data_IF_003305779814
#
_entry.id   IF_003305779814
#
_cell.length_a   1.000
_cell.length_b   1.000
_cell.length_c   1.000
_cell.angle_alpha   90.00
_cell.angle_beta   90.00
_cell.angle_gamma   90.00
#
_symmetry.space_group_name_H-M   'P 1'
#
loop_
_entity.id
_entity.type
_entity.pdbx_description
1 polymer ?
#
# COMPACT_ATOMS: atom_id res chain seq x y z
N UNK A 1 25.63 -16.18 -26.71
CA UNK A 1 25.96 -14.53 -26.20
C UNK A 1 25.72 -13.59 -27.41
N UNK A 2 26.51 -13.39 -28.40
CA UNK A 2 26.29 -12.12 -28.61
C UNK A 2 24.13 -12.03 -29.48
N UNK A 3 24.22 -13.05 -29.42
CA UNK A 3 22.27 -13.38 -29.73
C UNK A 3 21.42 -12.61 -28.42
N UNK A 4 21.79 -13.38 -27.50
CA UNK A 4 21.13 -13.21 -26.37
C UNK A 4 21.61 -11.43 -25.88
N UNK A 5 22.77 -10.94 -26.23
CA UNK A 5 22.77 -9.95 -25.74
C UNK A 5 21.92 -8.87 -26.32
N UNK A 6 22.34 -9.16 -27.88
CA UNK A 6 21.31 -8.31 -28.64
C UNK A 6 19.46 -8.44 -28.20
N UNK A 7 19.21 -9.75 -28.05
CA UNK A 7 17.80 -9.88 -26.87
C UNK A 7 17.40 -8.83 -25.77
N UNK A 8 18.65 -9.06 -24.95
CA UNK A 8 18.93 -8.74 -23.88
C UNK A 8 18.63 -6.87 -23.96
N UNK A 9 19.14 -6.01 -24.89
CA UNK A 9 19.32 -4.77 -25.32
C UNK A 9 18.17 -4.29 -25.84
N UNK A 10 17.02 -5.11 -26.47
CA UNK A 10 15.93 -5.05 -26.82
C UNK A 10 14.87 -4.38 -25.97
N UNK A 11 14.58 -5.33 -24.81
CA UNK A 11 14.02 -5.18 -24.06
C UNK A 11 14.89 -3.95 -23.37
N UNK A 12 15.72 -3.64 -22.75
CA UNK A 12 16.42 -2.30 -21.76
C UNK A 12 16.42 -1.12 -22.40
N UNK A 13 15.92 -1.38 -23.73
CA UNK A 13 16.19 0.07 -24.50
C UNK A 13 15.42 1.21 -23.75
N UNK A 14 13.69 0.72 -23.02
CA UNK A 14 12.99 1.48 -22.64
C UNK A 14 13.46 1.88 -21.25
N UNK A 15 14.28 0.93 -20.90
CA UNK A 15 15.15 1.86 -19.45
C UNK A 15 16.11 2.65 -19.14
N UNK A 16 16.98 3.14 -20.83
CA UNK A 16 18.36 3.75 -20.79
C UNK A 16 19.15 2.40 -20.30
N UNK A 17 19.54 1.25 -20.71
CA UNK A 17 20.14 0.18 -20.16
C UNK A 17 20.67 -0.49 -21.41
N UNK A 18 22.19 -0.83 -21.59
CA UNK A 18 22.54 -1.22 -22.65
C UNK A 18 23.95 -2.31 -21.95
N UNK A 19 23.65 -3.57 -22.91
CA UNK A 19 24.92 -4.48 -22.33
C UNK A 19 25.95 -4.60 -23.32
N UNK A 20 27.58 -3.71 -23.20
CA UNK A 20 28.10 -3.69 -24.33
C UNK A 20 29.12 -5.38 -24.36
N UNK A 21 29.23 -5.71 -24.92
CA UNK A 21 30.41 -6.99 -25.38
C UNK A 21 31.48 -7.01 -25.19
N UNK A 22 31.81 -5.99 -25.17
CA UNK A 22 33.70 -5.74 -25.18
C UNK A 22 33.72 -4.27 -24.35
N UNK A 23 34.22 -4.24 -23.32
CA UNK A 23 34.55 -5.38 -22.24
C UNK A 23 32.92 -5.39 -22.27
N UNK A 24 33.01 -6.62 -21.24
CA UNK A 24 31.21 -7.22 -21.21
C UNK A 24 30.51 -6.45 -19.83
N UNK A 25 29.63 -5.08 -20.16
CA UNK A 25 29.28 -4.67 -18.97
C UNK A 25 27.92 -4.26 -19.12
N UNK A 26 27.13 -3.55 -18.53
CA UNK A 26 26.35 -2.65 -18.39
C UNK A 26 26.37 -1.55 -18.08
N UNK A 27 25.87 -0.88 -19.22
CA UNK A 27 25.99 0.80 -18.60
C UNK A 27 25.14 1.50 -19.37
N UNK A 28 24.63 3.11 -19.21
CA UNK A 28 23.27 3.48 -19.43
C UNK A 28 23.25 4.69 -18.29
N UNK A 29 21.36 4.85 -17.85
CA UNK A 29 21.41 5.25 -16.62
C UNK A 29 21.95 4.24 -15.38
N UNK A 30 22.89 4.91 -14.53
CA UNK A 30 23.34 3.99 -13.46
C UNK A 30 22.15 4.26 -12.46
N UNK A 31 20.99 4.97 -11.93
CA UNK A 31 19.94 4.67 -11.55
C UNK A 31 19.21 3.86 -11.77
N UNK A 32 18.97 3.68 -13.02
CA UNK A 32 18.35 2.43 -13.86
C UNK A 32 18.49 1.25 -13.64
N UNK A 33 20.24 1.36 -14.00
CA UNK A 33 20.94 -0.23 -14.09
C UNK A 33 20.62 -0.58 -12.34
N UNK A 34 20.94 0.33 -11.38
CA UNK A 34 21.07 -0.11 -9.78
C UNK A 34 19.75 -0.57 -9.65
N UNK A 35 18.91 -0.34 -10.24
CA UNK A 35 16.85 -0.67 -9.25
C UNK A 35 17.10 -1.30 -10.43
N UNK A 36 17.19 -1.84 -11.43
CA UNK A 36 16.91 -3.20 -12.04
C UNK A 36 17.53 -4.74 -11.24
N UNK A 37 18.55 -4.45 -10.92
CA UNK A 37 19.62 -5.54 -10.11
C UNK A 37 19.41 -5.41 -8.71
N UNK A 38 18.58 -4.18 -8.17
CA UNK A 38 17.64 -4.73 -6.83
C UNK A 38 16.04 -5.54 -7.18
N UNK A 39 15.62 -5.12 -7.95
CA UNK A 39 14.15 -5.67 -8.33
C UNK A 39 14.98 -6.73 -8.69
N UNK A 40 15.64 -7.99 -9.71
CA UNK A 40 16.22 -8.50 -9.62
C UNK A 40 16.53 -9.55 -8.72
N UNK A 41 17.42 -9.15 -7.70
CA UNK A 41 18.18 -10.19 -6.50
C UNK A 41 16.78 -10.39 -5.64
N UNK A 42 15.91 -9.07 -5.73
CA UNK A 42 14.16 -9.38 -4.60
C UNK A 42 13.94 -10.50 -5.15
N UNK A 43 13.46 -10.24 -6.41
CA UNK A 43 12.54 -11.13 -6.99
C UNK A 43 13.01 -12.64 -6.66
N UNK A 44 14.24 -12.77 -7.35
CA UNK A 44 14.76 -13.92 -6.92
C UNK A 44 15.73 -14.75 -6.08
N UNK A 45 16.06 -13.86 -5.22
CA UNK A 45 16.66 -14.20 -3.84
C UNK A 45 16.45 -13.92 -2.57
N UNK A 46 15.38 -13.36 -2.30
CA UNK A 46 14.13 -12.50 -1.59
C UNK A 46 15.22 -11.85 -0.99
N UNK A 47 14.87 -10.77 0.55
CA UNK A 47 15.90 -9.79 0.89
C UNK A 47 17.25 -10.37 2.13
N UNK A 48 16.47 -11.86 2.45
CA UNK A 48 17.22 -12.61 3.49
C UNK A 48 18.70 -13.12 3.05
N UNK A 49 18.57 -13.87 1.88
CA UNK A 49 19.56 -14.92 1.10
C UNK A 49 20.17 -14.19 -0.16
N UNK A 50 20.77 -13.07 0.28
CA UNK A 50 21.29 -12.34 -0.81
C UNK A 50 22.56 -12.80 -1.32
N UNK A 51 23.25 -12.95 -2.61
CA UNK A 51 24.36 -13.64 -3.45
C UNK A 51 25.45 -13.12 -3.86
N UNK A 52 25.90 -11.66 -2.06
CA UNK A 52 26.78 -11.17 -2.15
C UNK A 52 27.46 -11.67 -1.04
N UNK A 53 28.87 -11.46 -1.21
CA UNK A 53 30.06 -11.88 -0.12
C UNK A 53 29.07 -11.70 1.13
N UNK A 54 29.30 -12.74 1.93
CA UNK A 54 28.94 -12.77 3.99
C UNK A 54 29.54 -11.59 4.19
N UNK A 55 30.96 -11.45 4.09
CA UNK A 55 31.56 -10.17 4.70
C UNK A 55 30.77 -8.92 4.30
N UNK A 56 30.29 -8.74 3.12
CA UNK A 56 29.83 -7.81 2.76
C UNK A 56 28.70 -7.14 3.36
N UNK A 57 27.56 -8.20 3.54
CA UNK A 57 26.57 -8.21 4.21
C UNK A 57 26.31 -7.65 5.34
N UNK A 58 27.46 -8.24 6.16
CA UNK A 58 27.80 -8.31 7.63
C UNK A 58 28.22 -6.88 8.02
N UNK A 59 28.96 -6.32 7.20
CA UNK A 59 29.64 -4.66 7.32
C UNK A 59 28.49 -4.06 6.98
N UNK A 60 27.45 -4.52 5.95
CA UNK A 60 26.39 -3.72 5.42
C UNK A 60 25.58 -3.29 6.74
N UNK A 61 24.88 -4.43 7.37
CA UNK A 61 24.04 -4.53 8.86
C UNK A 61 24.95 -4.20 9.45
N UNK A 62 26.14 -4.16 10.06
CA UNK A 62 26.54 -3.57 11.28
C UNK A 62 26.61 -1.88 11.32
N UNK A 63 27.14 -1.56 10.09
CA UNK A 63 26.94 0.11 9.74
C UNK A 63 25.42 0.17 9.36
N UNK A 64 24.95 0.08 9.17
CA UNK A 64 22.88 0.18 9.00
C UNK A 64 22.54 0.64 10.79
N UNK A 65 22.89 -0.77 11.45
CA UNK A 65 23.05 -0.39 12.78
C UNK A 65 22.91 0.58 13.82
N UNK A 66 24.69 0.88 13.62
CA UNK A 66 25.38 1.51 13.99
C UNK A 66 24.85 3.48 13.66
N UNK A 67 24.62 3.85 12.38
CA UNK A 67 23.93 5.22 12.07
C UNK A 67 22.52 5.44 12.79
N UNK A 68 22.48 3.70 12.46
CA UNK A 68 20.13 4.05 12.86
C UNK A 68 19.59 4.22 14.21
N UNK A 69 21.13 4.33 15.38
CA UNK A 69 21.25 4.42 16.57
C UNK A 69 21.07 6.09 17.10
N UNK A 70 22.42 6.61 15.63
CA UNK A 70 22.35 7.47 16.06
C UNK A 70 21.56 8.94 15.68
N UNK A 71 20.86 8.01 14.60
CA UNK A 71 20.09 9.10 13.75
C UNK A 71 18.64 8.82 13.47
N UNK A 72 18.23 8.01 14.12
CA UNK A 72 16.86 7.30 13.60
C UNK A 72 16.10 6.92 14.99
N UNK A 73 14.70 7.36 15.26
CA UNK A 73 13.70 6.25 16.04
C UNK A 73 13.25 4.78 15.03
N UNK A 74 13.73 4.06 16.21
CA UNK A 74 13.59 2.66 15.85
C UNK A 74 13.03 2.17 14.24
N UNK A 75 14.70 1.77 14.13
CA UNK A 75 14.96 1.01 12.63
C UNK A 75 14.27 -0.49 12.48
N UNK A 76 13.18 -0.48 11.49
CA UNK A 76 12.74 -1.82 10.95
C UNK A 76 13.75 -2.65 10.57
N UNK A 77 13.46 -3.96 10.32
CA UNK A 77 14.09 -5.12 9.69
C UNK A 77 13.90 -5.24 8.17
N UNK A 78 12.76 -4.81 7.90
CA UNK A 78 12.39 -4.40 5.91
C UNK A 78 13.68 -3.38 5.89
N UNK A 79 13.68 -2.15 6.46
CA UNK A 79 14.32 -0.86 6.19
C UNK A 79 16.01 -1.69 6.48
N UNK A 80 16.90 -2.19 7.57
CA UNK A 80 18.18 -2.55 7.32
C UNK A 80 18.03 -3.40 6.07
N UNK A 81 17.49 -4.35 5.35
CA UNK A 81 17.01 -5.28 4.73
C UNK A 81 17.61 -4.81 3.51
N UNK A 82 16.62 -3.62 3.10
CA UNK A 82 16.59 -2.85 1.83
C UNK A 82 17.78 -1.97 2.00
N UNK A 83 17.97 -1.76 2.95
CA UNK A 83 19.62 -1.11 3.08
C UNK A 83 20.41 -1.29 2.27
N UNK A 84 20.81 -2.59 2.96
CA UNK A 84 21.52 -4.45 2.97
C UNK A 84 22.28 -4.27 1.23
N UNK A 85 20.62 -4.68 0.44
CA UNK A 85 20.52 -4.80 -0.90
C UNK A 85 20.93 -4.16 -1.79
N UNK A 86 20.46 -2.73 -1.25
CA UNK A 86 20.37 -1.62 -2.08
C UNK A 86 22.67 -0.96 -2.12
N UNK A 87 22.99 -1.17 -0.65
CA UNK A 87 24.08 -0.76 -0.62
C UNK A 87 25.29 -2.00 -1.30
N UNK A 88 24.91 -3.43 -1.28
CA UNK A 88 25.62 -4.11 -2.21
C UNK A 88 25.54 -4.28 -3.65
N UNK A 89 24.50 -3.92 -3.77
CA UNK A 89 24.50 -3.22 -5.59
C UNK A 89 25.24 -2.23 -5.52
N UNK A 90 25.24 -1.00 -5.23
CA UNK A 90 26.17 -0.01 -5.57
C UNK A 90 27.36 -0.25 -5.15
N UNK A 91 27.38 -1.08 -4.23
CA UNK A 91 29.51 -1.27 -4.14
C UNK A 91 29.75 -1.82 -5.52
N UNK A 92 29.14 -3.14 -5.80
CA UNK A 92 29.75 -3.83 -7.11
C UNK A 92 29.60 -2.84 -7.94
N UNK A 93 29.03 -1.62 -8.25
CA UNK A 93 29.12 -0.81 -9.33
C UNK A 93 30.32 -0.17 -9.21
N UNK A 94 30.53 0.52 -7.88
CA UNK A 94 31.18 1.73 -7.58
C UNK A 94 32.90 1.03 -7.99
N UNK A 95 33.33 -0.31 -7.39
CA UNK A 95 34.34 -1.13 -7.77
C UNK A 95 34.70 -1.63 -8.78
N UNK A 96 33.53 -1.41 -10.21
CA UNK A 96 33.65 -1.30 -11.19
C UNK A 96 33.74 0.25 -12.34
N UNK A 97 34.54 0.88 -11.78
CA UNK A 97 34.32 2.46 -11.75
C UNK A 97 32.94 3.35 -12.09
N UNK A 98 31.77 2.44 -11.61
CA UNK A 98 30.75 2.92 -11.68
C UNK A 98 30.14 4.11 -10.76
N UNK A 99 30.72 5.08 -10.28
CA UNK A 99 30.51 5.84 -9.29
C UNK A 99 28.72 6.28 -8.72
N UNK A 100 28.08 6.47 -7.84
CA UNK A 100 27.19 7.02 -7.76
C UNK A 100 27.23 8.61 -7.42
N UNK A 101 26.49 9.62 -8.42
CA UNK A 101 26.66 10.76 -8.64
C UNK A 101 25.59 11.45 -7.27
N UNK A 102 26.29 11.91 -6.54
CA UNK A 102 25.67 12.63 -4.45
C UNK A 102 26.01 13.82 -4.91
N UNK A 103 25.21 14.91 -4.77
CA UNK A 103 25.20 16.00 -4.94
C UNK A 103 24.72 16.73 -3.47
N UNK A 104 24.94 16.24 -2.58
CA UNK A 104 24.69 16.84 -1.05
C UNK A 104 25.94 16.73 -0.32
N UNK A 105 27.06 17.03 -0.64
CA UNK A 105 28.15 17.34 0.28
C UNK A 105 28.23 17.88 1.52
N UNK A 106 27.38 19.06 2.00
CA UNK A 106 27.23 19.04 3.47
C UNK A 106 26.87 18.16 4.30
N UNK A 107 25.88 17.28 3.98
CA UNK A 107 25.49 15.77 4.45
C UNK A 107 26.54 15.10 4.79
N UNK A 108 27.05 14.79 3.50
CA UNK A 108 28.35 13.34 3.40
C UNK A 108 29.24 14.19 4.85
N UNK A 109 29.64 15.56 4.43
CA UNK A 109 30.24 16.11 5.94
C UNK A 109 30.19 15.86 6.85
N UNK A 110 28.96 16.13 7.31
CA UNK A 110 28.61 16.06 8.48
C UNK A 110 28.09 14.44 9.35
N UNK A 111 27.98 13.85 9.03
CA UNK A 111 27.77 12.18 8.71
C UNK A 111 29.65 11.60 8.96
N UNK A 112 30.16 11.94 8.03
CA UNK A 112 31.37 11.73 8.49
C UNK A 112 32.43 12.40 9.72
N UNK A 113 31.97 13.65 9.95
CA UNK A 113 32.35 14.11 11.39
C UNK A 113 31.50 13.54 12.35
N UNK A 114 30.53 13.13 12.54
CA UNK A 114 29.78 12.18 13.33
C UNK A 114 30.06 10.78 13.81
N UNK A 115 30.30 9.97 12.71
CA UNK A 115 31.08 8.76 12.43
C UNK A 115 32.77 9.09 13.18
N UNK A 116 33.52 10.22 13.04
CA UNK A 116 35.10 10.33 12.96
C UNK A 116 34.91 10.49 14.69
N UNK A 117 33.72 11.16 15.27
CA UNK A 117 33.74 11.86 16.82
C UNK A 117 33.24 10.28 17.59
N UNK A 118 32.62 9.54 17.21
CA UNK A 118 32.42 7.95 18.11
C UNK A 118 33.35 7.17 18.70
N UNK A 119 33.46 7.13 20.07
CA UNK A 119 34.79 6.54 20.69
C UNK A 119 35.29 5.17 19.60
N UNK A 120 36.35 4.99 19.81
CA UNK A 120 36.41 3.37 19.18
C UNK A 120 36.10 2.38 19.85
N UNK A 121 35.60 2.54 20.84
CA UNK A 121 34.68 0.96 21.26
C UNK A 121 33.92 0.64 20.63
N UNK A 122 32.87 2.09 20.21
CA UNK A 122 31.71 1.90 19.51
C UNK A 122 31.66 1.69 17.94
N UNK A 123 33.25 1.88 17.21
CA UNK A 123 33.38 1.23 15.76
C UNK A 123 34.12 0.02 15.81
N UNK A 124 32.88 -1.15 16.22
CA UNK A 124 33.19 -2.68 15.83
C UNK A 124 33.21 -2.64 14.29
N UNK A 125 33.14 -1.80 13.79
CA UNK A 125 33.17 -1.73 12.17
C UNK A 125 34.42 -2.31 11.81
N UNK A 126 34.82 -3.06 12.56
CA UNK A 126 36.88 -4.00 12.61
C UNK A 126 36.73 -4.62 11.36
N UNK A 127 35.86 -3.98 9.82
CA UNK A 127 36.50 -4.83 9.01
C UNK A 127 36.27 -3.90 7.30
N UNK A 128 35.98 -2.61 7.82
CA UNK A 128 35.85 -1.50 7.25
C UNK A 128 37.91 -1.30 6.57
N UNK A 129 37.98 -2.21 5.58
CA UNK A 129 39.73 -2.39 5.44
C UNK A 129 40.15 -0.56 4.85
N UNK A 130 39.50 0.10 4.39
CA UNK A 130 40.04 1.19 4.03
C UNK A 130 39.09 2.71 3.97
N UNK A 131 40.05 3.92 4.05
CA UNK A 131 39.14 5.02 4.39
C UNK A 131 37.92 5.60 3.19
N UNK A 132 38.15 5.00 2.00
CA UNK A 132 37.57 4.84 0.64
C UNK A 132 36.57 3.93 0.74
N UNK A 133 36.63 2.90 1.45
CA UNK A 133 35.14 2.36 1.75
C UNK A 133 34.28 2.91 2.96
N UNK A 134 34.31 3.58 3.89
CA UNK A 134 34.21 4.33 4.79
C UNK A 134 33.38 5.52 3.83
N UNK A 135 34.19 5.74 3.11
CA UNK A 135 33.70 7.19 2.72
C UNK A 135 32.03 6.96 1.63
N UNK A 136 32.22 5.48 0.96
CA UNK A 136 31.26 4.88 0.26
C UNK A 136 30.39 4.73 0.90
N UNK A 137 30.50 4.15 2.06
CA UNK A 137 29.25 3.82 2.86
C UNK A 137 28.55 5.11 3.24
N UNK A 138 28.81 5.77 3.87
CA UNK A 138 28.80 7.40 4.38
C UNK A 138 27.94 7.69 3.12
N UNK A 139 28.43 7.89 1.85
CA UNK A 139 27.97 8.81 0.84
C UNK A 139 26.38 7.47 0.06
N UNK A 140 26.59 5.84 0.45
CA UNK A 140 25.56 5.59 -0.05
C UNK A 140 24.56 5.54 1.40
N UNK A 141 24.92 5.64 2.62
CA UNK A 141 23.86 5.99 3.48
C UNK A 141 23.17 7.80 3.36
N UNK A 142 24.09 8.29 2.99
CA UNK A 142 23.02 9.69 2.72
C UNK A 142 22.43 9.75 1.61
N UNK A 143 22.37 9.58 0.94
CA UNK A 143 21.38 9.25 -0.54
C UNK A 143 20.08 7.97 0.49
N UNK A 144 20.16 7.21 1.28
CA UNK A 144 19.15 6.34 1.77
C UNK A 144 18.49 7.77 3.15
N UNK A 145 19.13 8.65 3.11
CA UNK A 145 18.99 9.90 3.87
C UNK A 145 18.63 10.91 3.48
N UNK A 146 18.49 11.38 1.73
CA UNK A 146 18.88 12.21 1.36
C UNK A 146 17.42 13.41 2.17
N UNK A 147 18.35 14.63 1.91
CA UNK A 147 16.96 15.94 2.08
C UNK A 147 16.05 15.94 1.55
N UNK A 148 15.76 14.56 0.71
CA UNK A 148 14.14 14.75 0.03
C UNK A 148 13.74 12.99 0.59
N UNK A 149 14.33 12.78 1.47
CA UNK A 149 13.78 11.32 2.65
C UNK A 149 13.62 11.61 4.02
N UNK A 150 12.00 12.04 4.21
CA UNK A 150 11.68 12.12 5.69
C UNK A 150 11.86 11.45 7.16
N UNK A 151 12.83 10.48 6.50
CA UNK A 151 13.49 9.71 7.32
C UNK A 151 14.68 10.03 7.68
N UNK A 152 14.90 11.25 7.17
CA UNK A 152 16.59 11.53 7.37
C UNK A 152 16.88 12.86 7.89
N UNK A 153 15.50 13.85 8.17
CA UNK A 153 15.65 14.98 8.98
C UNK A 153 15.22 14.89 10.04
N UNK A 154 15.48 14.64 11.18
CA UNK A 154 15.28 15.00 12.15
C UNK A 154 15.28 17.05 12.54
N UNK A 155 15.86 17.89 10.92
CA UNK A 155 15.51 19.16 11.37
C UNK A 155 14.32 20.13 10.20
N UNK A 156 13.54 19.04 9.61
CA UNK A 156 12.64 19.89 9.12
C UNK A 156 11.74 19.59 10.15
N UNK A 157 10.98 21.24 10.36
CA UNK A 157 10.01 21.57 11.55
C UNK A 157 8.47 21.08 10.64
N UNK A 158 7.86 20.95 11.43
CA UNK A 158 6.42 19.82 10.89
C UNK A 158 5.59 20.47 9.90
N UNK A 159 5.94 22.47 9.69
CA UNK A 159 5.57 22.99 9.08
C UNK A 159 6.42 23.30 7.57
N UNK A 160 7.13 22.84 7.58
CA UNK A 160 8.36 22.71 6.27
C UNK A 160 8.12 21.15 5.57
N UNK A 161 7.88 20.08 6.63
CA UNK A 161 7.34 18.93 5.98
C UNK A 161 5.61 18.85 5.20
N UNK A 162 4.66 19.89 5.77
CA UNK A 162 3.75 20.21 5.22
C UNK A 162 3.27 20.64 3.90
N UNK A 163 4.16 21.95 3.98
CA UNK A 163 4.37 22.59 2.63
C UNK A 163 5.24 21.15 1.36
N UNK A 164 5.65 19.89 1.94
CA UNK A 164 6.31 19.99 1.00
C UNK A 164 5.10 19.04 0.44
N UNK A 165 4.54 17.99 1.17
CA UNK A 165 3.15 17.36 0.66
C UNK A 165 2.10 18.72 0.02
N UNK A 166 1.81 19.06 0.55
CA UNK A 166 1.03 20.25 -0.52
C UNK A 166 1.50 20.81 -1.94
N UNK A 167 2.71 20.98 -2.05
CA UNK A 167 3.25 20.83 -3.14
C UNK A 167 3.61 19.69 -3.74
N UNK A 168 3.29 18.55 -3.36
CA UNK A 168 3.82 17.61 -4.29
C UNK A 168 2.16 16.99 -5.00
N UNK A 169 1.24 17.65 -4.36
CA UNK A 169 -0.38 17.00 -4.38
C UNK A 169 -0.77 15.85 -3.50
N UNK A 170 -0.02 15.34 -2.45
CA UNK A 170 -0.16 14.67 -1.38
C UNK A 170 -1.06 15.20 -0.30
N UNK A 171 -1.13 16.08 0.27
CA UNK A 171 -2.23 16.78 0.72
C UNK A 171 -3.48 16.90 0.03
N UNK A 172 -3.15 17.48 -1.01
CA UNK A 172 -4.25 17.23 -1.54
C UNK A 172 -5.34 15.89 -2.30
N UNK A 173 -4.49 15.28 -2.64
CA UNK A 173 -5.42 13.73 -2.80
C UNK A 173 -5.25 12.72 -1.70
N UNK A 174 -5.01 13.09 -0.31
CA UNK A 174 -5.38 13.19 0.97
C UNK A 174 -6.36 13.69 1.25
N UNK A 175 -6.60 14.87 1.24
CA UNK A 175 -8.05 15.82 1.11
C UNK A 175 -9.12 15.60 0.66
N UNK A 176 -9.02 14.66 -1.15
CA UNK A 176 -10.26 14.44 -1.55
C UNK A 176 -10.65 13.23 -1.33
N UNK A 177 -9.57 12.30 -1.00
CA UNK A 177 -9.66 11.37 -0.66
C UNK A 177 -10.79 10.87 0.48
N UNK A 178 -10.34 11.49 1.99
CA UNK A 178 -10.78 11.82 2.85
C UNK A 178 -12.17 12.01 2.68
N UNK A 179 -12.31 13.43 1.59
CA UNK A 179 -13.88 13.94 1.86
C UNK A 179 -14.76 12.90 0.62
N UNK A 180 -14.28 12.62 -0.28
CA UNK A 180 -15.22 11.68 -1.15
C UNK A 180 -15.64 9.73 -0.33
N UNK A 181 -14.43 10.10 0.05
CA UNK A 181 -15.15 8.42 0.98
C UNK A 181 -15.45 8.57 2.43
N UNK A 182 -15.54 9.43 2.60
CA UNK A 182 -16.10 10.20 3.88
C UNK A 182 -15.58 9.62 5.05
N UNK A 183 -13.90 9.30 5.08
CA UNK A 183 -12.96 8.77 6.06
C UNK A 183 -12.30 10.14 6.72
N UNK A 184 -12.24 10.08 8.01
CA UNK A 184 -11.71 10.92 8.80
C UNK A 184 -10.38 9.76 9.22
N UNK A 185 -9.15 10.57 9.16
CA UNK A 185 -7.45 10.35 9.33
C UNK A 185 -7.41 11.06 10.68
N UNK A 186 -6.53 10.72 11.10
CA UNK A 186 -5.86 11.68 12.54
C UNK A 186 -4.94 12.40 11.92
N UNK A 187 -4.25 13.25 12.57
CA UNK A 187 -3.22 14.14 12.53
C UNK A 187 -2.17 13.08 12.20
N UNK A 188 -1.88 12.37 12.83
CA UNK A 188 -0.62 11.12 13.22
C UNK A 188 -1.07 10.09 12.13
N UNK A 189 -1.90 9.62 11.58
CA UNK A 189 -2.18 8.71 9.89
C UNK A 189 -1.69 9.50 8.86
N UNK A 190 -2.37 11.01 8.70
CA UNK A 190 -2.10 11.44 7.86
C UNK A 190 -0.74 12.29 7.75
N UNK A 191 -0.02 12.64 8.84
CA UNK A 191 1.32 12.95 8.28
C UNK A 191 2.17 11.49 7.94
N UNK A 192 1.74 9.98 8.74
CA UNK A 192 2.34 8.97 8.48
C UNK A 192 1.85 8.67 7.03
N UNK A 193 1.06 8.41 6.39
CA UNK A 193 0.99 8.01 5.01
C UNK A 193 1.52 9.58 3.81
N UNK A 194 1.06 10.51 4.22
CA UNK A 194 2.10 11.43 3.48
C UNK A 194 3.42 11.52 3.54
N UNK A 195 4.07 11.15 4.58
CA UNK A 195 5.32 10.90 4.56
C UNK A 195 5.94 9.54 3.75
N UNK A 196 5.41 8.15 3.97
CA UNK A 196 5.17 7.00 2.85
C UNK A 196 4.86 7.77 1.78
N UNK A 197 4.02 8.09 1.22
CA UNK A 197 3.94 8.38 0.14
C UNK A 197 4.79 9.05 -1.27
N UNK A 198 5.02 10.24 -0.26
CA UNK A 198 6.22 10.95 -0.52
C UNK A 198 7.73 10.25 -0.54
N UNK A 199 8.02 9.32 0.02
CA UNK A 199 9.20 8.14 0.05
C UNK A 199 8.85 6.96 -1.46
N UNK A 200 7.91 6.82 -1.47
CA UNK A 200 7.24 6.33 -2.98
C UNK A 200 7.57 6.98 -4.18
N UNK A 201 6.82 8.12 -3.96
CA UNK A 201 6.91 9.35 -5.31
C UNK A 201 7.66 9.56 -5.66
N UNK A 202 8.56 10.14 -4.13
CA UNK A 202 9.45 11.03 -4.43
C UNK A 202 10.87 10.84 -4.34
N UNK A 203 11.47 9.41 -3.29
CA UNK A 203 12.19 9.23 -2.67
C UNK A 203 13.32 8.71 -3.60
N UNK A 204 14.14 8.15 -2.53
CA UNK A 204 15.59 7.94 -3.64
C UNK A 204 15.66 6.89 -4.31
N UNK A 205 14.90 5.90 -3.74
CA UNK A 205 14.55 4.52 -4.38
C UNK A 205 13.57 4.69 -5.60
N UNK A 206 12.96 5.65 -5.66
CA UNK A 206 11.70 5.94 -7.17
C UNK A 206 12.64 5.49 -8.30
N UNK A 207 12.46 4.38 -9.24
CA UNK A 207 13.15 4.17 -10.81
C UNK A 207 12.98 5.91 -11.20
N UNK A 208 13.32 5.96 -12.69
CA UNK A 208 13.10 6.93 -13.49
C UNK A 208 12.14 6.21 -14.45
N UNK A 209 12.25 4.88 -14.38
CA UNK A 209 11.60 4.05 -15.55
C UNK A 209 11.11 3.17 -14.82
N UNK A 210 9.63 2.62 -15.31
CA UNK A 210 8.92 1.65 -13.75
C UNK A 210 9.46 0.72 -15.06
N UNK A 211 10.38 -0.05 -14.28
CA UNK A 211 10.49 -1.00 -14.53
C UNK A 211 9.53 -2.27 -13.91
N UNK A 212 8.68 -2.96 -15.16
CA UNK A 212 7.91 -3.84 -14.48
C UNK A 212 8.41 -5.06 -14.01
N UNK A 213 8.33 -5.08 -12.86
CA UNK A 213 9.36 -6.33 -11.80
C UNK A 213 8.78 -7.37 -12.12
N UNK A 214 9.63 -8.61 -12.26
CA UNK A 214 9.22 -10.02 -12.75
C UNK A 214 8.19 -10.34 -11.53
N UNK A 215 7.98 -10.08 -10.63
CA UNK A 215 6.71 -10.08 -9.78
C UNK A 215 6.22 -8.97 -9.42
N UNK A 216 5.04 -8.51 -10.16
CA UNK A 216 4.31 -7.44 -9.67
C UNK A 216 3.43 -7.63 -8.33
N UNK A 217 3.95 -7.93 -7.02
CA UNK A 217 2.83 -8.67 -6.00
C UNK A 217 1.92 -7.00 -6.18
N UNK A 218 2.40 -5.70 -6.50
CA UNK A 218 1.59 -4.71 -6.12
C UNK A 218 -0.24 -4.68 -6.89
N UNK A 219 0.82 -5.10 -8.09
CA UNK A 219 -0.14 -5.48 -9.03
C UNK A 219 -1.44 -6.44 -9.27
N UNK A 220 -0.59 -7.85 -8.38
CA UNK A 220 -1.51 -8.07 -7.80
C UNK A 220 -2.85 -8.11 -7.16
N UNK A 221 -1.93 -7.33 -5.76
CA UNK A 221 -2.41 -7.26 -4.72
C UNK A 221 -3.46 -6.11 -5.59
N UNK A 222 -3.35 -4.86 -5.62
CA UNK A 222 -4.46 -4.37 -6.55
C UNK A 222 -5.63 -5.07 -7.34
N UNK A 223 -5.23 -5.65 -7.74
CA UNK A 223 -6.15 -6.46 -8.72
C UNK A 223 -6.79 -7.76 -7.52
N UNK A 224 -6.24 -8.44 -6.65
CA UNK A 224 -7.09 -9.34 -5.82
C UNK A 224 -7.58 -8.86 -4.50
N UNK A 225 -7.32 -7.07 -4.58
CA UNK A 225 -8.21 -6.90 -2.84
C UNK A 225 -9.28 -6.80 -3.51
N UNK A 226 -10.21 -8.12 -2.66
CA UNK A 226 -11.71 -7.39 -2.95
C UNK A 226 -12.14 -7.26 -1.73
N UNK A 227 -11.04 -6.69 -0.90
CA UNK A 227 -11.63 -6.27 0.36
C UNK A 227 -12.60 -4.81 -0.05
N UNK A 228 -11.64 -3.66 -0.96
CA UNK A 228 -12.60 -3.04 -1.52
C UNK A 228 -13.62 -3.11 -2.68
N UNK A 229 -14.67 -2.58 -2.74
CA UNK A 229 -15.56 -2.71 -4.17
C UNK A 229 -14.85 -1.95 -5.46
N UNK A 230 -14.55 -2.93 -6.60
CA UNK A 230 -14.35 -2.19 -7.70
C UNK A 230 -14.20 -1.11 -8.10
N UNK A 231 -15.35 -0.07 -7.72
CA UNK A 231 -15.70 1.24 -7.65
C UNK A 231 -14.45 1.89 -6.97
N UNK A 232 -14.21 1.88 -5.49
CA UNK A 232 -13.46 2.24 -5.04
C UNK A 232 -11.97 2.62 -5.22
N UNK A 233 -11.23 1.46 -5.67
CA UNK A 233 -10.19 1.21 -6.17
C UNK A 233 -10.11 2.31 -8.09
N UNK A 234 -10.89 2.19 -8.61
CA UNK A 234 -10.94 3.09 -9.68
C UNK A 234 -11.62 4.57 -9.52
N UNK A 235 -12.00 5.18 -8.53
CA UNK A 235 -12.19 5.99 -7.76
C UNK A 235 -11.16 6.50 -7.68
N UNK A 236 -10.21 5.53 -6.21
CA UNK A 236 -9.24 6.15 -5.72
C UNK A 236 -8.02 6.70 -7.00
N UNK A 237 -8.08 5.78 -8.36
CA UNK A 237 -7.18 6.18 -9.11
C UNK A 237 -7.55 7.33 -9.97
N UNK A 238 -8.51 7.87 -10.34
CA UNK A 238 -9.03 9.24 -10.86
C UNK A 238 -8.65 10.28 -10.12
N UNK A 239 -8.73 9.95 -8.30
CA UNK A 239 -8.31 11.13 -7.36
C UNK A 239 -6.83 11.25 -7.90
N UNK A 240 -6.32 10.29 -7.81
CA UNK A 240 -4.39 10.17 -8.33
C UNK A 240 -4.45 10.65 -9.24
N UNK A 241 -4.96 10.26 -10.32
CA UNK A 241 -4.55 11.08 -11.89
C UNK A 241 -4.64 12.71 -11.86
N UNK A 242 -5.74 12.86 -11.09
CA UNK A 242 -5.97 14.70 -11.17
C UNK A 242 -4.68 14.67 -9.79
N UNK A 243 -4.01 14.88 -9.20
CA UNK A 243 -3.29 15.34 -7.92
C UNK A 243 -1.94 14.72 -8.50
N UNK A 244 -1.42 14.14 -9.33
CA UNK A 244 -0.24 13.87 -9.93
C UNK A 244 0.21 13.93 -11.63
N UNK A 245 0.88 14.07 -11.58
CA UNK A 245 1.90 13.85 -12.94
C UNK A 245 1.76 13.02 -13.78
N UNK A 246 1.55 13.01 -15.12
CA UNK A 246 1.33 11.66 -16.00
C UNK A 246 2.69 10.64 -15.44
N UNK A 247 4.10 11.44 -15.21
CA UNK A 247 4.91 10.31 -14.98
C UNK A 247 5.15 9.85 -13.32
N UNK A 248 3.99 9.74 -12.90
CA UNK A 248 3.46 9.22 -11.36
C UNK A 248 2.49 8.18 -11.76
N UNK A 249 2.18 8.04 -12.54
CA UNK A 249 0.42 7.27 -13.01
C UNK A 249 1.05 5.40 -12.88
N UNK A 250 2.75 5.01 -13.49
CA UNK A 250 2.58 3.60 -12.91
C UNK A 250 3.10 3.33 -12.07
N UNK A 251 3.12 4.13 -11.19
CA UNK A 251 3.61 4.27 -9.17
C UNK A 251 2.29 3.72 -8.62
N UNK A 252 0.66 3.88 -9.48
CA UNK A 252 -0.37 3.71 -8.62
C UNK A 252 -0.43 2.24 -7.84
N UNK A 253 0.28 1.32 -8.57
CA UNK A 253 -0.75 0.18 -7.66
C UNK A 253 0.36 -0.05 -6.16
N UNK A 254 1.82 0.72 -5.97
CA UNK A 254 2.18 1.26 -5.46
C UNK A 254 1.85 1.57 -4.11
N UNK A 255 1.37 3.13 -4.94
CA UNK A 255 0.77 3.72 -3.75
C UNK A 255 -0.69 3.46 -3.29
N UNK A 256 -1.35 2.97 -4.17
CA UNK A 256 -2.68 2.43 -3.02
C UNK A 256 -2.01 0.85 -2.26
N UNK A 257 -1.34 0.41 -2.22
CA UNK A 257 -0.46 -0.85 -1.11
C UNK A 257 -0.59 0.17 -0.04
N UNK A 258 0.69 1.33 -0.52
CA UNK A 258 0.63 2.03 0.92
C UNK A 258 -0.37 2.60 1.48
N UNK A 259 -1.28 3.21 0.60
CA UNK A 259 -2.32 3.93 1.10
C UNK A 259 -3.26 2.93 2.06
N UNK A 260 -3.67 2.15 1.72
CA UNK A 260 -4.27 0.85 2.69
C UNK A 260 -3.53 0.16 3.38
N UNK A 261 -2.21 -0.33 3.58
CA UNK A 261 -1.53 -1.65 4.77
C UNK A 261 -1.36 0.21 5.88
N UNK A 262 -1.29 1.19 5.73
CA UNK A 262 -0.90 2.62 6.51
C UNK A 262 -2.08 3.35 6.95
N UNK A 263 -3.17 3.22 6.35
CA UNK A 263 -4.51 3.34 7.37
C UNK A 263 -5.41 1.99 7.45
N UNK A 264 -4.91 1.65 8.97
CA UNK A 264 -5.76 1.25 9.47
C UNK A 264 -7.38 1.19 9.89
N UNK A 265 -7.46 2.51 9.94
CA UNK A 265 -8.68 2.93 10.01
C UNK A 265 -9.38 2.91 9.15
N UNK A 266 -8.82 2.83 7.46
CA UNK A 266 -9.49 2.50 6.51
C UNK A 266 -10.94 1.79 6.56
N UNK A 267 -10.39 0.44 6.95
CA UNK A 267 -11.06 -0.76 7.18
C UNK A 267 -12.18 -0.58 7.72
N UNK A 268 -12.53 -0.10 8.92
CA UNK A 268 -13.39 0.01 9.73
C UNK A 268 -14.35 1.17 9.38
N UNK A 269 -13.67 2.37 8.73
CA UNK A 269 -13.87 3.59 8.28
C UNK A 269 -14.78 2.65 7.09
N UNK A 270 -14.97 2.30 6.24
CA UNK A 270 -15.28 1.71 5.01
C UNK A 270 -16.47 0.96 5.12
N UNK A 271 -16.68 -0.04 6.59
CA UNK A 271 -17.54 -0.77 6.78
C UNK A 271 -18.52 -0.29 7.85
N UNK A 272 -17.88 0.40 8.25
CA UNK A 272 -18.93 1.47 9.24
C UNK A 272 -20.14 3.00 8.94
N UNK A 273 -19.49 2.64 7.36
CA UNK A 273 -19.85 3.85 6.46
C UNK A 273 -21.10 3.41 5.64
N UNK A 274 -20.22 2.28 4.53
CA UNK A 274 -21.12 1.76 3.29
C UNK A 274 -21.52 0.21 3.59
N UNK A 275 -20.68 -0.47 4.72
CA UNK A 275 -21.20 -2.06 4.23
C UNK A 275 -22.50 -1.90 5.37
N UNK A 276 -23.32 -1.07 6.03
CA UNK A 276 -24.21 -1.25 6.61
C UNK A 276 -25.33 -2.04 5.91
N UNK A 277 -25.88 -3.18 6.22
CA UNK A 277 -26.93 -3.91 6.04
C UNK A 277 -28.36 -4.37 7.22
N UNK A 278 -29.50 -3.69 6.79
CA UNK A 278 -30.33 -4.22 7.57
C UNK A 278 -31.08 -5.73 7.31
N UNK A 279 -30.78 -7.03 7.89
CA UNK A 279 -31.39 -7.99 7.82
C UNK A 279 -32.59 -8.69 8.56
N UNK A 280 -33.47 -8.72 8.07
CA UNK A 280 -34.50 -9.21 8.85
C UNK A 280 -34.38 -10.88 8.91
N UNK A 281 -35.15 -11.64 9.90
CA UNK A 281 -34.63 -12.86 10.56
C UNK A 281 -35.96 -13.28 10.52
N UNK A 282 -37.22 -13.99 9.84
CA UNK A 282 -37.78 -14.93 10.46
C UNK A 282 -37.60 -16.18 10.28
N UNK A 283 -37.69 -17.36 11.32
CA UNK A 283 -38.25 -18.29 11.36
C UNK A 283 -39.32 -19.01 11.66
N UNK A 284 -40.44 -19.37 11.58
CA UNK A 284 -41.82 -19.59 11.70
C UNK A 284 -41.58 -20.72 12.95
N UNK A 285 -40.52 -21.73 12.79
CA UNK A 285 -40.57 -22.58 13.77
C UNK A 285 -40.00 -22.58 14.83
N UNK A 286 -39.05 -21.78 15.60
CA UNK A 286 -38.22 -21.46 16.79
C UNK A 286 -37.59 -20.14 16.60
N UNK A 287 -37.87 -19.54 17.56
CA UNK A 287 -36.95 -17.94 17.61
C UNK A 287 -35.70 -18.14 18.11
N UNK A 288 -35.27 -19.23 18.84
CA UNK A 288 -33.36 -19.62 19.17
C UNK A 288 -33.36 -19.57 18.03
N UNK A 289 -33.42 -20.42 17.01
CA UNK A 289 -32.75 -20.67 15.61
C UNK A 289 -32.60 -19.39 14.80
N UNK A 290 -33.71 -18.21 15.24
CA UNK A 290 -33.18 -16.83 14.24
C UNK A 290 -31.92 -16.73 15.11
N UNK A 291 -32.05 -16.45 16.30
CA UNK A 291 -30.94 -16.02 17.45
C UNK A 291 -29.68 -16.48 17.30
N UNK A 292 -29.70 -18.18 17.01
CA UNK A 292 -29.18 -19.05 16.52
C UNK A 292 -28.06 -18.54 15.04
N UNK A 293 -29.05 -17.90 13.81
CA UNK A 293 -28.68 -17.34 12.58
C UNK A 293 -27.77 -16.37 12.63
N UNK A 294 -28.33 -15.05 13.49
CA UNK A 294 -27.81 -13.82 13.54
C UNK A 294 -26.73 -13.88 14.26
N UNK A 295 -26.27 -14.54 15.34
CA UNK A 295 -24.76 -14.86 16.09
C UNK A 295 -24.00 -15.19 15.15
N UNK A 296 -24.20 -16.60 13.92
CA UNK A 296 -23.56 -16.98 13.26
C UNK A 296 -23.12 -15.88 12.09
N UNK A 297 -24.41 -15.45 11.41
CA UNK A 297 -24.22 -14.26 10.50
C UNK A 297 -23.27 -13.36 11.19
N UNK A 298 -23.78 -12.57 12.48
CA UNK A 298 -22.64 -11.47 12.91
C UNK A 298 -20.63 -12.32 13.07
N UNK A 299 -20.44 -13.36 13.50
CA UNK A 299 -19.17 -13.55 12.99
C UNK A 299 -18.63 -14.24 12.27
N UNK A 300 -19.32 -15.10 11.09
CA UNK A 300 -18.72 -14.68 9.57
C UNK A 300 -18.73 -13.75 8.71
N UNK A 301 -19.40 -12.72 8.25
CA UNK A 301 -19.54 -12.08 7.73
C UNK A 301 -19.06 -10.26 8.08
N UNK A 302 -18.41 -9.72 7.14
CA UNK A 302 -17.53 -8.88 7.55
C UNK A 302 -18.57 -7.26 7.46
N UNK A 303 -18.78 -6.26 7.88
CA UNK A 303 -19.48 -5.09 7.68
C UNK A 303 -20.51 -4.84 9.55
N UNK A 304 -21.34 -3.74 8.83
CA UNK A 304 -22.43 -3.12 10.11
C UNK A 304 -23.74 -3.85 9.74
N UNK A 305 -23.92 -4.84 10.40
CA UNK A 305 -25.52 -5.54 10.72
C UNK A 305 -26.14 -5.67 11.35
N UNK A 306 -27.46 -4.85 11.02
CA UNK A 306 -28.62 -4.45 11.91
C UNK A 306 -29.19 -5.62 12.03
N UNK A 307 -29.38 -6.30 13.05
CA UNK A 307 -30.64 -7.47 12.51
C UNK A 307 -31.91 -7.20 12.88
N UNK A 308 -32.80 -7.29 12.19
CA UNK A 308 -34.28 -7.04 13.28
C UNK A 308 -34.87 -8.69 13.19
N UNK A 309 -34.91 -9.38 14.71
CA UNK A 309 -35.49 -10.80 14.64
C UNK A 309 -37.13 -10.87 14.99
N UNK A 310 -38.00 -11.10 14.18
CA UNK A 310 -39.26 -11.77 14.52
C UNK A 310 -39.94 -12.66 15.01
N UNK A 311 -40.25 -12.54 15.92
CA UNK A 311 -40.66 -13.91 17.04
C UNK A 311 -42.17 -14.85 16.49
N UNK A 312 -42.97 -14.09 16.12
CA UNK A 312 -44.41 -13.78 15.76
C UNK A 312 -44.44 -13.85 13.91
N UNK A 313 -45.84 -14.47 13.58
CA UNK A 313 -46.33 -13.93 12.01
C UNK A 313 -47.18 -13.06 12.18
N UNK A 314 -47.61 -12.58 13.37
CA UNK A 314 -48.85 -11.29 13.78
C UNK A 314 -47.69 -10.32 13.90
N UNK A 315 -46.61 -10.33 13.93
CA UNK A 315 -45.64 -8.91 13.88
C UNK A 315 -44.59 -9.00 12.85
N UNK A 316 -44.81 -9.59 12.11
CA UNK A 316 -45.02 -9.62 10.11
C UNK A 316 -45.39 -8.95 9.92
N UNK A 317 -46.70 -8.29 9.93
CA UNK A 317 -47.46 -7.15 9.58
C UNK A 317 -47.17 -5.90 10.03
N UNK A 318 -46.81 -5.55 11.44
CA UNK A 318 -46.59 -4.56 12.28
C UNK A 318 -45.51 -3.78 12.35
N UNK A 319 -44.33 -4.03 11.87
CA UNK A 319 -42.80 -3.71 11.90
C UNK A 319 -42.58 -2.52 10.94
N UNK A 320 -42.33 -1.35 11.36
CA UNK A 320 -41.87 -0.55 10.38
C UNK A 320 -40.44 -0.59 9.94
N UNK A 321 -39.71 -0.86 10.80
CA UNK A 321 -38.75 -1.95 10.17
C UNK A 321 -38.46 -2.68 9.34
N UNK A 322 -39.39 -3.64 8.42
CA UNK A 322 -39.10 -4.83 7.76
C UNK A 322 -38.69 -3.84 6.45
N UNK A 323 -39.35 -2.56 6.25
CA UNK A 323 -39.23 -2.38 4.71
C UNK A 323 -38.05 -1.61 4.59
N UNK A 324 -37.23 -1.48 5.65
CA UNK A 324 -36.35 -0.81 5.37
C UNK A 324 -34.88 -1.97 5.51
N UNK A 325 -35.44 -3.59 5.53
CA UNK A 325 -34.92 -4.37 5.37
C UNK A 325 -33.79 -4.42 4.03
N UNK A 326 -32.59 -4.88 3.65
CA UNK A 326 -31.68 -5.28 2.75
C UNK A 326 -32.02 -6.35 2.03
N UNK A 327 -32.11 -7.59 2.86
CA UNK A 327 -32.13 -8.78 3.22
C UNK A 327 -33.37 -10.00 4.10
N UNK A 328 -33.97 -10.41 3.76
CA UNK A 328 -34.96 -10.82 4.71
C UNK A 328 -34.66 -12.47 4.59
N UNK A 329 -34.23 -13.22 5.77
CA UNK A 329 -33.91 -14.86 5.91
C UNK A 329 -34.92 -15.46 6.66
N UNK A 330 -35.50 -16.22 5.67
CA UNK A 330 -36.88 -17.04 6.80
C UNK A 330 -36.60 -18.49 5.98
N UNK A 331 -37.40 -19.11 6.53
CA UNK A 331 -37.75 -20.65 5.77
C UNK A 331 -39.06 -20.94 5.36
N UNK A 332 -39.75 -19.82 5.31
CA UNK A 332 -41.11 -19.88 4.75
C UNK A 332 -40.97 -20.01 3.24
N UNK A 333 -40.84 -21.00 2.55
CA UNK A 333 -41.45 -21.20 0.70
C UNK A 333 -42.27 -20.62 0.07
N UNK A 334 -43.34 -20.00 0.69
CA UNK A 334 -44.41 -19.38 -0.17
C UNK A 334 -43.88 -17.84 0.69
N UNK A 335 -42.88 -17.20 0.81
CA UNK A 335 -43.20 -16.02 1.17
C UNK A 335 -43.82 -14.83 0.61
N UNK A 336 -44.22 -15.05 -0.62
CA UNK A 336 -45.61 -14.21 -1.02
C UNK A 336 -46.73 -13.98 -1.03
N UNK A 337 -46.82 -14.73 0.09
CA UNK A 337 -48.49 -14.86 1.13
C UNK A 337 -48.49 -14.15 1.92
N UNK A 338 -46.98 -13.50 2.09
CA UNK A 338 -46.94 -12.48 3.36
C UNK A 338 -46.86 -11.19 2.95
N UNK A 339 -47.38 -10.79 1.45
CA UNK A 339 -47.74 -9.51 1.54
C UNK A 339 -46.46 -8.48 1.27
N UNK A 340 -45.40 -8.52 1.40
CA UNK A 340 -44.02 -7.79 1.61
C UNK A 340 -43.33 -7.71 1.08
N UNK A 341 -42.77 -6.24 0.01
CA UNK A 341 -42.46 -6.42 -0.58
C UNK A 341 -40.66 -6.59 -0.39
N UNK A 342 -39.50 -7.41 -0.27
CA UNK A 342 -38.50 -7.39 -0.04
C UNK A 342 -37.42 -7.03 -1.06
N UNK A 343 -36.24 -6.28 -0.44
CA UNK A 343 -35.54 -6.15 -1.74
C UNK A 343 -34.95 -7.59 -2.43
N UNK A 344 -34.48 -8.36 -1.06
CA UNK A 344 -33.67 -9.13 -1.40
C UNK A 344 -34.57 -10.48 -0.82
N UNK A 345 -34.59 -11.67 -0.82
CA UNK A 345 -35.15 -12.66 0.53
C UNK A 345 -34.00 -14.24 0.09
N UNK A 346 -33.83 -14.37 1.15
CA UNK A 346 -32.91 -16.00 1.37
C UNK A 346 -33.57 -17.01 2.03
N UNK A 347 -34.04 -18.14 1.67
CA UNK A 347 -34.91 -19.11 2.43
C UNK A 347 -34.30 -20.13 2.13
N UNK A 348 -33.92 -20.20 4.02
CA UNK A 348 -32.93 -21.14 4.87
C UNK A 348 -33.82 -22.40 5.44
N UNK A 349 -32.95 -23.64 5.58
CA UNK A 349 -33.13 -24.66 5.72
C UNK A 349 -33.42 -24.81 7.47
N UNK A 350 -33.78 -26.15 7.79
CA UNK A 350 -33.14 -26.58 9.42
C UNK A 350 -32.04 -26.41 9.81
N UNK A 351 -30.86 -25.69 8.80
CA UNK A 351 -29.44 -25.59 8.96
C UNK A 351 -28.80 -24.61 8.53
N UNK A 352 -28.25 -23.77 8.69
CA UNK A 352 -26.82 -23.12 7.82
C UNK A 352 -25.58 -23.48 7.80
N UNK A 353 -25.94 -23.84 6.12
CA UNK A 353 -24.58 -24.61 5.80
C UNK A 353 -23.40 -23.99 5.21
N UNK A 354 -22.64 -24.31 4.83
CA UNK A 354 -21.34 -23.30 4.28
C UNK A 354 -21.84 -22.63 3.10
N UNK A 355 -22.47 -23.36 2.56
CA UNK A 355 -23.63 -22.89 1.03
C UNK A 355 -24.38 -21.79 1.00
N UNK A 356 -25.14 -21.84 2.64
CA UNK A 356 -26.32 -20.70 2.93
C UNK A 356 -25.05 -19.82 3.41
N UNK A 357 -24.32 -19.48 3.72
CA UNK A 357 -23.05 -18.98 4.07
C UNK A 357 -23.07 -17.59 2.96
N UNK A 358 -22.12 -18.47 2.05
CA UNK A 358 -21.60 -18.08 0.19
C UNK A 358 -23.04 -17.29 -0.12
N UNK A 359 -23.40 -18.06 -0.42
CA UNK A 359 -25.13 -17.29 -1.12
C UNK A 359 -26.02 -16.02 -0.05
N UNK A 360 -25.75 -15.97 1.11
CA UNK A 360 -25.87 -14.68 1.99
C UNK A 360 -24.68 -14.02 1.47
N UNK A 361 -23.30 -14.24 1.63
CA UNK A 361 -22.39 -13.19 1.73
C UNK A 361 -22.24 -12.46 0.07
N UNK A 362 -22.69 -13.49 -0.82
CA UNK A 362 -22.82 -12.58 -2.10
C UNK A 362 -24.33 -11.73 -2.32
N UNK A 363 -25.14 -11.78 -2.02
CA UNK A 363 -26.34 -10.79 -1.77
C UNK A 363 -25.68 -9.82 -0.83
N UNK A 364 -25.00 -9.97 0.27
CA UNK A 364 -24.69 -8.68 0.79
C UNK A 364 -23.62 -7.75 0.39
N UNK A 365 -22.77 -8.93 -0.58
CA UNK A 365 -21.76 -8.13 -0.91
C UNK A 365 -22.39 -6.98 -2.38
N UNK A 366 -23.70 -7.22 -3.11
CA UNK A 366 -24.53 -6.84 -3.75
C UNK A 366 -25.23 -5.43 -3.43
N UNK A 367 -25.72 -5.46 -2.10
CA UNK A 367 -26.25 -4.27 -1.59
C UNK A 367 -25.22 -3.19 -1.10
N UNK A 368 -24.11 -4.00 -0.41
CA UNK A 368 -22.55 -3.14 -0.73
C UNK A 368 -22.73 -2.27 -1.91
N UNK A 369 -22.19 -2.92 -2.96
CA UNK A 369 -22.10 -2.20 -4.17
C UNK A 369 -23.53 -1.42 -4.78
N UNK A 370 -24.60 -1.59 -4.42
CA UNK A 370 -25.61 -0.77 -4.78
C UNK A 370 -25.19 0.13 -3.74
N UNK A 371 -25.38 0.06 -2.22
CA UNK A 371 -25.04 1.76 -1.78
C UNK A 371 -23.51 2.51 -1.96
N UNK A 372 -22.70 1.47 -2.10
CA UNK A 372 -21.31 2.54 -2.84
C UNK A 372 -22.08 3.39 -4.31
N UNK A 373 -22.51 2.53 -5.33
CA UNK A 373 -22.78 3.37 -6.62
C UNK A 373 -23.02 4.51 -6.02
N UNK A 374 -23.98 5.37 -5.56
CA UNK A 374 -24.78 6.57 -4.92
C UNK A 374 -23.02 7.37 -4.62
N UNK A 375 -22.15 6.99 -4.21
CA UNK A 375 -20.71 7.62 -3.88
C UNK A 375 -20.00 8.14 -5.05
N UNK A 376 -19.74 6.64 -5.46
CA UNK A 376 -19.28 7.48 -6.84
C UNK A 376 -19.56 8.60 -7.89
N UNK A 377 -20.77 8.57 -7.79
CA UNK A 377 -21.55 9.53 -8.16
C UNK A 377 -21.30 10.74 -7.75
N UNK A 378 -21.41 11.00 -6.80
CA UNK A 378 -21.15 12.14 -5.34
C UNK A 378 -19.56 12.27 -5.49
N UNK A 379 -18.95 11.77 -5.82
CA UNK A 379 -17.40 11.67 -5.73
C UNK A 379 -16.88 12.22 -7.07
N UNK A 380 -17.87 11.55 -8.29
CA UNK A 380 -17.35 12.06 -9.74
C UNK A 380 -17.55 13.77 -9.55
N UNK A 381 -18.96 14.13 -9.39
CA UNK A 381 -18.86 15.51 -8.99
C UNK A 381 -18.10 16.07 -8.53
N UNK A 382 -17.56 15.84 -6.64
CA UNK A 382 -16.77 16.00 -6.12
C UNK A 382 -15.37 16.52 -7.13
N UNK A 383 -15.44 15.46 -7.63
CA UNK A 383 -13.40 15.65 -8.58
C UNK A 383 -13.88 16.57 -9.96
N UNK A 384 -15.17 16.97 -10.42
CA UNK A 384 -15.52 18.07 -11.20
C UNK A 384 -15.65 19.42 -10.46
N UNK A 385 -16.13 19.35 -9.88
CA UNK A 385 -16.36 20.79 -8.86
C UNK A 385 -14.92 21.14 -8.73
N UNK A 386 -13.42 20.44 -8.06
CA UNK A 386 -12.66 20.46 -7.69
C UNK A 386 -11.51 20.74 -8.95
N UNK A 387 -11.81 20.29 -10.22
CA UNK A 387 -10.40 20.06 -11.26
C UNK A 387 -11.31 21.01 -12.99
N UNK A 388 -12.71 21.36 -12.83
CA UNK A 388 -13.34 22.19 -13.87
C UNK A 388 -13.20 21.49 -14.78
N UNK A 389 -13.08 20.11 -15.15
CA UNK A 389 -13.11 19.26 -15.71
C UNK A 389 -14.51 18.49 -16.75
N UNK A 390 -14.60 19.13 -17.45
CA UNK A 390 -15.29 18.81 -18.17
C UNK A 390 -14.91 17.97 -19.31
N UNK A 391 -15.08 16.60 -18.81
CA UNK A 391 -14.83 15.61 -20.03
C UNK A 391 -15.67 15.61 -20.84
#
# INVERSE_FOLDING_TARGET
MKRSIKQMNLFFEQYDIIIKARPLRFEGDENNIRYFFILYFTAKYNLIDLPFKKKLIYQLEQFYTLVSTIFRNKPTIQDRLNFTLFSAVAYEREKNNHPLVIRNAPKITFLINILNSLPTKFTHLNKIDSKSELDFWIRTFSLFTNNKTFNSTPMLSKNKQKKIFERTGIEQFLFLFSKIFKIELTDNERFTISKELYELLFGFLKPKNIINSLNNHYSAFYKSNDFFLDSYKILTKKIFVHCFSEELFPYFDFFFFVLTTHSISLLDNFYSLFAKINITIYIDFDFQFSIYVQNKLEKLLPGNMNFLLIDSADKLYNTNGISESDLFITNIYNYKSIGIAFKEIYILSHHISEFDIENITDIITEVYKKNYSGIILEGEEILKQYFNTDM
#
